data_IF_724512242595
#
_entry.id   IF_724512242595
#
_cell.length_a   1.000
_cell.length_b   1.000
_cell.length_c   1.000
_cell.angle_alpha   90.00
_cell.angle_beta   90.00
_cell.angle_gamma   90.00
#
_symmetry.space_group_name_H-M   'P 1'
#
loop_
_entity.id
_entity.type
_entity.pdbx_description
1 polymer ?
#
# COMPACT_ATOMS: atom_id res chain seq x y z
N UNK A 1 8.38 6.82 -6.10
CA UNK A 1 9.21 7.53 -6.96
C UNK A 1 9.00 8.51 -7.86
N UNK A 2 8.36 7.89 -9.25
CA UNK A 2 7.42 9.49 -9.91
C UNK A 2 6.88 10.28 -9.15
N UNK A 3 5.36 9.85 -8.42
CA UNK A 3 4.43 10.68 -8.00
C UNK A 3 5.07 11.90 -6.98
N UNK A 4 6.13 11.23 -5.91
CA UNK A 4 6.95 11.97 -5.09
C UNK A 4 8.08 12.73 -5.53
N UNK A 5 8.25 12.78 -6.90
CA UNK A 5 9.90 13.20 -7.33
C UNK A 5 11.11 12.71 -6.59
N UNK A 6 10.77 11.29 -5.63
CA UNK A 6 11.84 10.80 -4.86
C UNK A 6 12.62 9.76 -5.51
N UNK A 7 13.75 9.77 -6.14
CA UNK A 7 15.03 8.66 -6.40
C UNK A 7 15.24 7.83 -4.64
N UNK A 8 14.85 6.98 -4.93
CA UNK A 8 14.83 5.81 -4.02
C UNK A 8 16.39 6.10 -3.30
N UNK A 9 17.52 5.59 -4.55
CA UNK A 9 18.66 5.57 -4.43
C UNK A 9 19.58 6.64 -3.92
N UNK A 10 19.31 7.88 -4.14
CA UNK A 10 18.90 9.36 -3.88
C UNK A 10 18.55 9.14 -2.31
N UNK A 11 17.27 9.44 -1.98
CA UNK A 11 16.53 9.63 -0.44
C UNK A 11 16.90 9.29 0.51
N UNK A 12 18.32 8.51 0.87
CA UNK A 12 18.91 8.55 2.31
C UNK A 12 19.75 9.33 2.76
N UNK A 13 19.97 10.43 1.45
CA UNK A 13 20.95 11.80 1.92
C UNK A 13 19.78 12.90 2.59
N UNK A 14 18.46 12.72 2.89
CA UNK A 14 17.74 13.44 3.52
C UNK A 14 16.41 13.24 4.09
N UNK A 15 16.07 11.61 3.66
CA UNK A 15 15.06 10.98 4.36
C UNK A 15 14.40 11.00 5.85
N UNK A 16 15.34 10.70 6.38
CA UNK A 16 15.87 10.75 7.92
C UNK A 16 15.15 11.84 8.14
N UNK A 17 15.94 13.55 7.59
CA UNK A 17 15.33 14.04 8.25
C UNK A 17 14.02 14.71 8.07
N UNK A 18 13.56 14.39 6.93
CA UNK A 18 11.79 14.53 6.71
C UNK A 18 11.40 14.29 7.84
N UNK A 19 11.45 12.60 8.00
CA UNK A 19 10.97 11.70 9.10
C UNK A 19 11.14 12.12 10.55
N UNK A 20 12.20 12.81 10.72
CA UNK A 20 12.58 13.30 11.74
C UNK A 20 11.70 14.94 12.54
N UNK A 21 11.59 15.74 11.32
CA UNK A 21 11.01 16.42 11.17
C UNK A 21 9.30 16.92 11.15
N UNK A 22 8.86 15.61 11.02
CA UNK A 22 7.88 15.44 10.66
C UNK A 22 7.49 16.03 9.21
N UNK A 23 8.07 16.04 8.25
CA UNK A 23 8.03 16.84 6.92
C UNK A 23 6.97 15.27 5.91
N UNK A 24 7.62 14.05 6.44
CA UNK A 24 6.82 12.70 6.36
C UNK A 24 6.80 11.95 7.47
N UNK A 25 5.37 11.68 7.87
CA UNK A 25 5.06 10.64 8.57
C UNK A 25 5.78 9.40 8.74
N UNK A 26 5.98 8.27 7.72
CA UNK A 26 6.31 7.11 7.39
C UNK A 26 7.50 7.36 5.91
N UNK A 27 8.35 6.22 5.80
CA UNK A 27 8.87 6.03 4.48
C UNK A 27 8.53 5.83 3.29
N UNK A 28 7.70 6.66 2.25
CA UNK A 28 7.18 6.42 1.86
C UNK A 28 7.38 5.00 0.49
N UNK A 29 8.23 4.57 0.69
CA UNK A 29 9.38 3.46 -0.14
C UNK A 29 8.92 1.97 0.79
N UNK A 30 8.62 2.12 2.11
CA UNK A 30 8.13 1.14 2.78
C UNK A 30 6.41 1.07 3.02
N UNK A 31 5.47 1.92 3.22
CA UNK A 31 4.20 2.02 3.14
C UNK A 31 3.57 2.91 2.18
N UNK A 32 2.12 2.88 1.45
CA UNK A 32 1.73 3.55 0.30
C UNK A 32 1.78 5.00 1.21
N UNK A 33 2.45 5.84 0.43
CA UNK A 33 1.08 7.02 0.85
C UNK A 33 0.04 7.19 -0.19
N UNK A 34 -0.62 7.53 0.92
CA UNK A 34 -2.24 7.15 0.33
C UNK A 34 -2.45 8.64 0.10
N UNK A 35 -2.64 10.00 0.13
CA UNK A 35 -2.93 11.10 -0.12
C UNK A 35 -2.27 11.56 -1.33
N UNK A 36 -1.11 10.96 -2.27
CA UNK A 36 -0.35 10.95 -3.02
C UNK A 36 -0.71 9.69 -4.35
N UNK A 37 0.52 8.80 -3.71
CA UNK A 37 0.26 7.65 -4.98
C UNK A 37 -0.76 7.25 -4.44
N UNK A 38 -1.91 6.64 -3.45
CA UNK A 38 -3.24 6.38 -3.46
C UNK A 38 -4.32 7.07 -4.54
N UNK A 39 -4.13 8.41 -4.22
CA UNK A 39 -4.85 9.14 -5.03
C UNK A 39 -4.67 8.61 -6.86
N UNK A 40 -3.43 8.42 -7.09
CA UNK A 40 -3.08 7.79 -8.35
C UNK A 40 -3.91 6.29 -9.12
N UNK A 41 -3.61 5.71 -7.70
CA UNK A 41 -3.94 4.43 -7.45
C UNK A 41 -5.50 3.91 -7.89
N UNK A 42 -6.19 4.84 -6.80
CA UNK A 42 -7.76 5.06 -6.65
C UNK A 42 -7.99 5.63 -8.22
N UNK A 43 -7.53 6.67 -8.88
CA UNK A 43 -8.09 6.86 -10.64
C UNK A 43 -7.43 6.06 -11.49
N UNK A 44 -6.82 4.76 -11.35
CA UNK A 44 -6.08 3.58 -12.43
C UNK A 44 -6.99 2.72 -11.92
N UNK A 45 -7.53 2.33 -10.61
CA UNK A 45 -8.64 1.64 -10.48
C UNK A 45 -9.85 2.31 -11.52
N UNK A 46 -10.87 3.25 -10.89
CA UNK A 46 -12.03 3.77 -11.72
C UNK A 46 -11.67 3.64 -13.00
N UNK A 47 -10.60 4.11 -13.87
CA UNK A 47 -10.46 4.38 -14.95
C UNK A 47 -10.17 2.90 -15.54
N UNK A 48 -9.74 2.15 -15.05
CA UNK A 48 -9.03 0.95 -15.65
C UNK A 48 -10.51 -0.46 -15.65
N UNK A 49 -11.28 -0.24 -14.90
CA UNK A 49 -13.01 -1.16 -14.28
C UNK A 49 -13.85 -0.07 -15.54
N UNK A 50 -14.10 1.38 -15.36
CA UNK A 50 -14.81 1.62 -16.20
C UNK A 50 -14.79 1.20 -18.01
N UNK A 51 -13.64 1.34 -18.24
CA UNK A 51 -12.88 1.01 -19.40
C UNK A 51 -13.32 -0.73 -20.07
N UNK A 52 -12.84 -1.34 -18.70
CA UNK A 52 -13.30 -2.85 -19.17
C UNK A 52 -13.09 -3.75 -17.63
N UNK A 53 -15.02 -3.71 -17.19
CA UNK A 53 -15.17 -4.45 -15.42
C UNK A 53 -14.86 -4.91 -15.46
N UNK A 54 -14.13 -6.45 -15.98
CA UNK A 54 -13.28 -7.57 -15.60
C UNK A 54 -12.24 -7.41 -15.65
N UNK A 55 -10.99 -6.49 -15.83
CA UNK A 55 -10.02 -6.09 -15.47
C UNK A 55 -9.59 -6.64 -14.12
N UNK A 56 -8.53 -7.38 -14.23
CA UNK A 56 -7.52 -7.69 -13.01
C UNK A 56 -6.72 -6.83 -12.67
N UNK A 57 -6.82 -6.15 -11.38
CA UNK A 57 -5.68 -5.08 -10.94
C UNK A 57 -5.31 -6.04 -10.02
N UNK A 58 -3.92 -5.56 -9.62
CA UNK A 58 -2.99 -6.14 -8.05
C UNK A 58 -1.84 -5.26 -7.73
N UNK A 59 -1.22 -5.05 -7.03
CA UNK A 59 0.11 -4.58 -6.69
C UNK A 59 1.16 -5.80 -6.61
N UNK A 60 2.05 -5.06 -6.84
CA UNK A 60 3.40 -5.36 -6.68
C UNK A 60 4.44 -4.96 -5.99
N UNK A 61 5.63 -5.46 -5.01
CA UNK A 61 7.00 -4.35 -4.59
C UNK A 61 6.91 -4.75 -3.18
N UNK A 62 7.56 -3.84 -2.36
CA UNK A 62 7.31 -3.86 -0.99
C UNK A 62 6.27 -3.63 -0.40
N UNK A 63 5.59 -2.41 -0.53
CA UNK A 63 4.19 -2.30 -0.34
C UNK A 63 2.86 -3.49 -0.36
N UNK A 64 3.33 -4.61 -1.46
CA UNK A 64 2.40 -5.44 -1.46
C UNK A 64 2.64 -6.53 -0.07
N UNK A 65 3.60 -6.64 0.69
CA UNK A 65 3.91 -7.09 1.79
C UNK A 65 3.96 -6.33 3.47
N UNK A 66 3.53 -5.29 3.15
CA UNK A 66 3.34 -3.81 4.20
C UNK A 66 1.76 -4.21 4.79
N UNK A 67 1.40 -4.71 6.12
CA UNK A 67 0.19 -4.27 6.22
C UNK A 67 -1.04 -3.30 5.91
N UNK A 68 -0.25 -2.11 6.23
CA UNK A 68 -1.71 -0.91 5.68
C UNK A 68 -1.44 -0.82 4.45
N UNK A 69 -0.33 -1.01 3.43
CA UNK A 69 -0.68 -0.75 2.16
C UNK A 69 -1.74 -1.92 1.77
N UNK A 70 -1.27 -3.12 2.18
CA UNK A 70 -2.25 -4.13 2.08
C UNK A 70 -3.67 -4.42 2.39
N UNK A 71 -3.99 -3.65 3.15
CA UNK A 71 -5.34 -3.12 3.58
C UNK A 71 -6.09 -1.63 3.05
N UNK A 72 -5.12 -1.14 2.61
CA UNK A 72 -5.59 0.19 1.29
C UNK A 72 -5.90 -0.57 0.01
N UNK A 73 -4.91 -1.56 -0.50
CA UNK A 73 -5.12 -2.40 -1.59
C UNK A 73 -6.67 -3.41 -1.60
N UNK A 74 -6.63 -3.21 -0.26
CA UNK A 74 -8.35 -3.81 -0.46
C UNK A 74 -9.52 -3.16 -0.22
N UNK A 75 -9.30 -1.72 0.28
CA UNK A 75 -10.44 -0.47 0.12
C UNK A 75 -10.63 -0.11 -1.32
N UNK A 76 -9.37 0.06 -1.85
CA UNK A 76 -9.02 0.02 -3.35
C UNK A 76 -10.24 -1.11 -3.96
N UNK A 77 -10.02 -1.91 -3.59
CA UNK A 77 -10.69 -3.66 -4.18
C UNK A 77 -9.84 -3.93 -5.19
N UNK A 78 -8.38 -4.19 -5.21
CA UNK A 78 -7.68 -4.99 -5.74
C UNK A 78 -7.96 -6.42 -5.79
N UNK A 79 -7.48 -6.99 -6.95
CA UNK A 79 -7.61 -8.21 -6.68
C UNK A 79 -6.90 -9.57 -6.06
N UNK A 80 -5.50 -8.64 -5.54
CA UNK A 80 -4.04 -9.05 -5.36
C UNK A 80 -3.17 -8.39 -4.74
N UNK A 81 -2.55 -8.80 -4.18
CA UNK A 81 -1.47 -8.29 -3.44
C UNK A 81 -0.07 -9.28 -4.17
N UNK A 82 1.03 -8.75 -4.56
CA UNK A 82 2.54 -9.36 -4.32
C UNK A 82 3.49 -9.04 -3.73
N UNK A 83 3.99 -9.92 -3.05
CA UNK A 83 6.08 -9.69 -2.61
C UNK A 83 6.09 -10.50 -2.55
N UNK A 84 7.48 -10.65 -1.30
CA UNK A 84 8.78 -11.54 -1.36
C UNK A 84 7.97 -12.72 -0.74
N UNK A 85 8.70 -13.90 -1.12
CA UNK A 85 8.24 -15.37 -0.36
C UNK A 85 7.98 -15.27 1.03
N UNK A 86 8.89 -14.47 1.89
CA UNK A 86 8.89 -14.75 3.28
C UNK A 86 7.86 -13.57 3.95
N UNK A 87 7.60 -12.37 2.73
CA UNK A 87 6.32 -11.83 3.46
C UNK A 87 4.84 -11.94 2.59
N UNK A 88 4.92 -13.39 2.46
CA UNK A 88 3.55 -13.90 2.03
C UNK A 88 2.63 -14.29 3.26
N UNK A 89 3.36 -14.73 4.31
CA UNK A 89 2.01 -15.30 5.51
C UNK A 89 1.60 -13.32 5.92
N UNK A 90 2.49 -12.76 5.92
CA UNK A 90 1.93 -11.50 6.48
C UNK A 90 1.39 -10.71 5.60
N UNK A 91 1.01 -10.93 4.39
CA UNK A 91 0.22 -10.15 3.59
C UNK A 91 -1.30 -11.23 3.33
N UNK A 92 -0.95 -12.51 3.69
CA UNK A 92 -2.16 -13.42 3.89
C UNK A 92 -2.94 -12.84 5.16
N UNK A 93 -1.85 -12.59 6.17
CA UNK A 93 -2.33 -12.18 7.55
C UNK A 93 -3.18 -10.85 7.44
N UNK A 94 -2.81 -9.71 7.06
CA UNK A 94 -2.86 -8.60 6.38
C UNK A 94 -4.27 -8.23 5.70
N UNK A 95 -4.04 -9.08 4.76
CA UNK A 95 -5.74 -9.24 3.76
C UNK A 95 -6.75 -9.85 4.66
N UNK A 96 -6.46 -10.95 5.46
CA UNK A 96 -7.58 -11.32 6.29
C UNK A 96 -8.10 -10.56 6.99
N UNK A 97 -7.52 -9.83 7.44
CA UNK A 97 -7.73 -8.92 8.72
C UNK A 97 -8.71 -7.53 8.14
N UNK A 98 -8.12 -7.10 6.81
CA UNK A 98 -8.75 -5.94 5.98
C UNK A 98 -9.96 -6.88 5.79
N UNK A 99 -10.31 -7.84 5.68
CA UNK A 99 -11.77 -8.75 4.83
C UNK A 99 -12.64 -8.58 6.36
N UNK A 100 -11.66 -8.67 7.54
CA UNK A 100 -12.38 -8.73 8.66
C UNK A 100 -13.05 -7.85 9.34
N UNK A 101 -12.18 -6.63 9.10
CA UNK A 101 -12.24 -5.21 9.52
C UNK A 101 -13.82 -4.75 8.84
N UNK A 102 -13.75 -5.12 7.87
CA UNK A 102 -14.34 -4.30 6.48
C UNK A 102 -16.36 -5.26 7.11
N UNK A 103 -16.36 -6.07 7.58
CA UNK A 103 -17.54 -7.44 8.10
C UNK A 103 -17.57 -6.83 9.72
N UNK A 104 -16.99 -5.72 10.03
CA UNK A 104 -17.24 -4.84 11.66
C UNK A 104 -16.68 -5.78 12.75
N UNK A 105 -15.45 -6.55 11.79
CA UNK A 105 -15.36 -7.70 12.82
C UNK A 105 -13.85 -6.94 13.83
N UNK A 106 -13.92 -6.37 15.28
CA UNK A 106 -12.38 -6.40 15.53
C UNK A 106 -11.22 -6.92 15.23
N UNK A 107 -10.28 -6.64 14.65
CA UNK A 107 -9.07 -7.41 14.60
C UNK A 107 -7.61 -6.54 15.79
N UNK A 108 -6.72 -7.67 16.13
CA UNK A 108 -5.56 -6.99 16.52
C UNK A 108 -4.97 -6.77 15.59
N UNK A 109 -3.87 -5.65 15.12
CA UNK A 109 -3.51 -4.86 14.34
C UNK A 109 -2.30 -5.74 14.49
N UNK A 110 -1.44 -6.65 13.33
CA UNK A 110 -0.23 -6.85 13.19
C UNK A 110 0.95 -5.77 13.68
N UNK A 111 1.83 -6.58 14.53
CA UNK A 111 2.68 -5.70 15.35
C UNK A 111 2.03 -4.58 16.81
N UNK A 112 0.64 -4.76 16.54
CA UNK A 112 0.56 -4.34 18.29
C UNK A 112 0.62 -5.77 19.51
#
# INVERSE_FOLDING_TARGET
QTALGLSRDDAGRFLSHYLETGVLERDPFETIDQGGVGDLMEIAVERGRSARDDIKLGICGEHGGEPKSVAFCHELGLDYVSCSPYRVPLARLAAAQAALTEQGIDVVPIGG
#
